data_IF_408339173192
#
_entry.id   IF_408339173192
#
_cell.length_a   1.000
_cell.length_b   1.000
_cell.length_c   1.000
_cell.angle_alpha   90.00
_cell.angle_beta   90.00
_cell.angle_gamma   90.00
#
_symmetry.space_group_name_H-M   'P 1'
#
loop_
_entity.id
_entity.type
_entity.pdbx_description
1 polymer ?
#
# COMPACT_ATOMS: atom_id res chain seq x y z
N UNK A 1 11.52 14.36 18.29
CA UNK A 1 10.70 13.41 17.92
C UNK A 1 10.51 12.75 18.98
N UNK A 2 9.38 12.43 19.32
CA UNK A 2 8.27 12.54 20.74
C UNK A 2 8.19 10.95 20.59
N UNK A 3 8.82 9.43 20.86
CA UNK A 3 8.74 8.38 20.73
C UNK A 3 7.11 7.88 21.57
N UNK A 4 6.87 8.39 22.30
CA UNK A 4 5.96 8.28 23.49
C UNK A 4 4.27 8.62 22.15
N UNK A 5 3.50 7.66 22.32
CA UNK A 5 2.28 7.79 21.58
C UNK A 5 1.45 8.53 22.65
N UNK A 6 0.60 9.16 22.08
CA UNK A 6 -0.42 10.25 22.31
C UNK A 6 -1.98 9.06 23.22
N UNK A 7 -2.40 9.28 23.92
CA UNK A 7 -3.76 8.61 24.28
C UNK A 7 -4.78 8.46 23.29
N UNK A 8 -4.82 9.28 22.52
CA UNK A 8 -5.65 9.06 21.21
C UNK A 8 -5.00 8.04 20.36
N UNK A 9 -3.43 8.18 19.97
CA UNK A 9 -3.14 7.59 19.13
C UNK A 9 -3.04 5.85 19.64
N UNK A 10 -2.68 5.78 21.21
CA UNK A 10 -3.16 4.68 21.69
C UNK A 10 -4.35 3.89 21.61
N UNK A 11 -5.24 4.70 21.60
CA UNK A 11 -6.76 4.28 21.06
C UNK A 11 -6.93 3.77 19.86
N UNK A 12 -6.58 4.83 19.45
CA UNK A 12 -6.57 3.95 17.35
C UNK A 12 -6.19 2.73 17.01
N UNK A 13 -5.06 2.50 18.21
CA UNK A 13 -3.98 1.52 17.38
C UNK A 13 -4.41 0.59 18.61
N UNK A 14 -5.31 0.45 19.48
CA UNK A 14 -6.01 -0.72 20.22
C UNK A 14 -6.86 -0.85 19.36
N UNK A 15 -7.89 -0.17 19.19
CA UNK A 15 -9.07 -0.52 17.94
C UNK A 15 -8.57 -1.21 16.97
N UNK A 16 -7.67 -0.59 16.18
CA UNK A 16 -7.28 -1.11 14.95
C UNK A 16 -7.15 -2.56 15.38
N UNK A 17 -5.98 -3.01 16.54
CA UNK A 17 -5.77 -4.45 16.84
C UNK A 17 -6.82 -5.32 17.36
N UNK A 18 -8.01 -4.67 17.78
CA UNK A 18 -9.10 -5.27 17.86
C UNK A 18 -10.22 -5.78 16.88
N UNK A 19 -9.94 -4.59 15.87
CA UNK A 19 -11.00 -5.05 14.77
C UNK A 19 -10.07 -6.17 13.57
N UNK A 20 -8.55 -6.01 13.62
CA UNK A 20 -8.01 -7.08 13.14
C UNK A 20 -7.81 -8.86 14.06
N UNK A 21 -8.04 -8.47 15.33
CA UNK A 21 -7.93 -10.17 15.86
C UNK A 21 -9.48 -10.46 15.73
N UNK A 22 -10.54 -9.71 15.63
CA UNK A 22 -11.56 -10.40 15.09
C UNK A 22 -12.43 -10.33 13.70
N UNK A 23 -11.69 -9.32 12.70
CA UNK A 23 -12.59 -9.60 11.27
C UNK A 23 -11.22 -9.93 10.42
N UNK A 24 -10.13 -9.90 10.38
CA UNK A 24 -9.21 -10.19 9.44
C UNK A 24 -8.54 -11.33 9.92
N UNK A 25 -7.71 -11.67 10.83
CA UNK A 25 -7.01 -12.87 11.45
C UNK A 25 -7.76 -14.16 11.32
N UNK A 26 -8.96 -14.17 11.94
CA UNK A 26 -9.56 -15.79 11.98
C UNK A 26 -9.66 -15.84 9.82
N UNK A 27 -9.70 -15.23 9.52
CA UNK A 27 -10.40 -15.16 7.74
C UNK A 27 -9.22 -15.24 6.86
N UNK A 28 -7.81 -14.57 7.10
CA UNK A 28 -6.75 -14.46 6.34
C UNK A 28 -6.12 -15.60 5.28
N UNK A 29 -5.94 -16.84 6.26
CA UNK A 29 -5.68 -17.95 5.85
C UNK A 29 -6.92 -18.60 4.50
N UNK A 30 -8.05 -18.32 5.22
CA UNK A 30 -9.17 -19.12 4.18
C UNK A 30 -9.57 -17.82 2.64
N UNK A 31 -9.02 -16.61 3.10
CA UNK A 31 -8.97 -15.61 1.95
C UNK A 31 -7.90 -15.88 0.86
N UNK A 32 -6.52 -16.03 1.71
CA UNK A 32 -5.22 -16.19 0.92
C UNK A 32 -5.50 -18.02 -0.21
N UNK A 33 -6.36 -18.88 0.14
CA UNK A 33 -6.42 -19.67 -0.32
C UNK A 33 -7.67 -19.90 -1.46
N UNK A 34 -8.79 -19.20 -1.06
CA UNK A 34 -9.73 -18.36 -2.37
C UNK A 34 -9.22 -17.33 -3.02
N UNK A 35 -8.44 -17.01 -3.15
CA UNK A 35 -7.40 -15.49 -3.69
C UNK A 35 -8.71 -14.34 -3.40
N UNK A 36 -9.74 -14.45 -2.63
CA UNK A 36 -10.15 -13.48 -2.17
C UNK A 36 -11.00 -13.10 -0.87
N UNK A 37 -10.50 -11.66 -0.54
CA UNK A 37 -11.22 -11.12 0.86
C UNK A 37 -12.29 -10.91 0.73
N UNK A 38 -13.34 -10.87 1.79
CA UNK A 38 -14.62 -10.12 1.48
C UNK A 38 -14.92 -9.43 1.55
N UNK A 39 -15.37 -8.69 0.48
CA UNK A 39 -15.84 -7.53 0.00
C UNK A 39 -16.42 -6.55 1.23
N UNK A 40 -17.18 -6.98 1.79
CA UNK A 40 -17.91 -6.56 3.38
C UNK A 40 -17.11 -5.85 4.06
N UNK A 41 -16.07 -6.29 4.25
CA UNK A 41 -14.61 -5.90 5.03
C UNK A 41 -14.63 -3.62 4.77
N UNK A 42 -14.78 -3.90 3.52
CA UNK A 42 -14.35 -2.14 3.16
C UNK A 42 -15.46 -1.27 3.99
N UNK A 43 -17.09 -1.99 3.76
CA UNK A 43 -17.78 -1.26 4.80
C UNK A 43 -17.41 -1.14 5.76
N UNK A 44 -16.87 -1.99 6.95
CA UNK A 44 -15.98 -1.77 8.29
C UNK A 44 -15.06 -1.25 8.13
N UNK A 45 -14.34 -1.46 7.70
CA UNK A 45 -12.89 0.17 7.68
C UNK A 45 -13.67 1.29 7.37
N UNK A 46 -14.79 1.54 6.82
CA UNK A 46 -15.11 2.55 6.17
C UNK A 46 -15.86 3.06 7.74
N UNK A 47 -16.45 2.41 8.80
CA UNK A 47 -17.30 2.50 9.87
C UNK A 47 -16.79 3.15 10.82
N UNK A 48 -15.30 2.24 10.81
CA UNK A 48 -14.46 2.87 12.11
C UNK A 48 -13.17 4.06 11.28
N UNK A 49 -13.74 4.38 10.45
CA UNK A 49 -12.55 5.92 10.08
C UNK A 49 -11.53 5.53 9.20
N UNK A 50 -11.23 4.15 9.19
CA UNK A 50 -9.69 3.92 8.63
C UNK A 50 -9.23 4.25 7.18
N UNK A 51 -10.81 4.76 6.61
CA UNK A 51 -10.79 4.77 5.12
C UNK A 51 -10.67 6.02 4.78
N UNK A 52 -10.37 6.91 5.87
CA UNK A 52 -10.76 8.57 5.89
C UNK A 52 -9.68 9.33 7.24
N UNK A 53 -8.94 8.74 7.45
CA UNK A 53 -7.95 9.06 8.97
C UNK A 53 -6.89 10.52 8.46
N UNK A 54 -6.75 10.59 7.16
CA UNK A 54 -6.19 11.57 6.86
C UNK A 54 -6.31 12.86 6.09
N UNK A 55 -7.68 12.77 5.53
CA UNK A 55 -8.85 13.21 4.75
C UNK A 55 -9.15 14.28 5.54
N UNK A 56 -9.63 15.66 5.41
CA UNK A 56 -10.11 16.62 5.72
C UNK A 56 -11.44 16.31 6.54
N UNK A 57 -11.76 16.92 7.68
CA UNK A 57 -12.93 16.86 8.13
C UNK A 57 -14.15 17.10 7.37
N UNK A 58 -13.88 18.08 6.61
CA UNK A 58 -15.28 18.84 5.29
C UNK A 58 -15.55 17.73 4.46
N UNK A 59 -14.38 16.90 4.33
CA UNK A 59 -15.08 15.95 3.36
C UNK A 59 -15.29 14.37 3.96
N UNK A 60 -15.47 14.41 5.10
CA UNK A 60 -15.78 13.30 5.71
C UNK A 60 -14.71 12.46 6.56
N UNK A 61 -13.33 13.12 6.25
CA UNK A 61 -12.53 12.29 7.12
C UNK A 61 -12.23 12.62 8.40
N UNK A 62 -11.38 12.17 9.20
CA UNK A 62 -11.10 12.55 10.72
C UNK A 62 -9.64 13.60 10.65
N UNK A 63 -9.13 14.16 9.76
CA UNK A 63 -8.56 15.15 9.88
C UNK A 63 -7.21 14.88 10.73
N UNK A 64 -6.59 13.64 11.13
CA UNK A 64 -5.71 13.13 12.10
C UNK A 64 -4.18 13.19 11.31
N UNK A 65 -3.37 12.65 11.90
CA UNK A 65 -1.78 12.66 11.67
C UNK A 65 -1.39 11.23 10.91
N UNK A 66 -0.08 11.42 10.37
CA UNK A 66 0.35 10.25 9.68
C UNK A 66 1.02 9.08 10.42
N UNK A 67 0.87 9.83 12.12
CA UNK A 67 1.79 8.61 12.44
C UNK A 67 0.56 7.89 13.19
N UNK A 68 -0.66 8.40 13.65
CA UNK A 68 -2.01 7.28 14.05
C UNK A 68 -2.19 6.67 12.07
N UNK A 69 -2.47 6.94 10.91
CA UNK A 69 -2.18 6.29 9.80
C UNK A 69 -1.32 5.08 9.80
N UNK A 70 0.16 5.12 10.06
CA UNK A 70 1.11 4.18 10.13
C UNK A 70 0.60 2.54 11.56
N UNK A 71 -0.15 3.68 12.42
CA UNK A 71 -0.17 2.82 13.85
C UNK A 71 -1.35 1.47 12.70
N UNK A 72 -2.32 2.58 12.59
CA UNK A 72 -3.57 1.76 11.53
C UNK A 72 -3.05 0.82 11.23
N UNK A 73 -2.01 1.23 9.59
CA UNK A 73 -1.54 0.42 8.54
C UNK A 73 -0.65 -0.70 9.05
N UNK A 74 -0.08 -0.40 10.37
CA UNK A 74 1.05 -1.56 10.59
C UNK A 74 0.16 -2.60 11.26
N UNK A 75 -1.01 -2.56 12.21
CA UNK A 75 -2.41 -3.15 12.62
C UNK A 75 -2.74 -4.30 11.08
N UNK A 76 -3.39 -3.52 10.51
CA UNK A 76 -3.75 -4.45 9.21
C UNK A 76 -2.66 -5.03 8.64
N UNK A 77 -1.51 -4.40 8.14
CA UNK A 77 -0.55 -5.23 7.76
C UNK A 77 -0.53 -6.55 8.84
N UNK A 78 -0.33 -6.41 10.28
CA UNK A 78 -0.44 -7.77 11.31
C UNK A 78 -1.18 -9.07 10.96
N UNK A 79 -2.27 -7.96 10.47
CA UNK A 79 -3.55 -9.01 10.21
C UNK A 79 -3.65 -9.82 8.57
N UNK A 80 -3.39 -9.29 7.79
CA UNK A 80 -3.26 -9.43 6.58
C UNK A 80 -3.11 -8.36 5.64
N UNK A 81 -2.08 -8.35 4.86
CA UNK A 81 -1.50 -7.66 3.69
C UNK A 81 -2.24 -7.62 2.84
N UNK A 82 -3.40 -8.15 2.25
CA UNK A 82 -4.36 -7.74 1.64
C UNK A 82 -5.51 -6.67 1.53
N UNK A 83 -5.66 -6.99 2.57
CA UNK A 83 -6.80 -5.91 3.77
C UNK A 83 -6.06 -4.32 3.72
N UNK A 84 -4.90 -4.51 4.59
CA UNK A 84 -4.09 -3.43 4.27
C UNK A 84 -3.83 -2.69 2.61
N UNK A 85 -3.80 -3.14 1.72
CA UNK A 85 -3.93 -3.08 0.43
C UNK A 85 -4.74 -1.95 0.11
N UNK A 86 -6.21 -2.60 0.78
CA UNK A 86 -7.24 -1.68 0.42
C UNK A 86 -7.26 0.03 0.92
N UNK A 87 -7.08 -0.41 2.14
CA UNK A 87 -6.57 1.07 2.60
C UNK A 87 -5.53 2.02 2.10
N UNK A 88 -4.06 1.45 1.79
CA UNK A 88 -2.93 2.28 1.28
C UNK A 88 -3.05 2.40 -0.16
N UNK A 89 -4.19 1.98 -1.26
CA UNK A 89 -4.38 2.58 -2.12
C UNK A 89 -5.59 3.57 -1.80
N UNK A 90 -6.83 3.36 -1.47
CA UNK A 90 -7.77 3.88 -1.54
C UNK A 90 -7.95 4.96 -1.03
N UNK A 91 -7.00 4.86 0.49
CA UNK A 91 -7.01 6.38 0.87
C UNK A 91 -5.41 6.93 0.84
N UNK A 92 -4.55 5.87 0.74
CA UNK A 92 -3.59 6.36 0.73
C UNK A 92 -3.02 7.20 -0.56
N UNK A 93 -3.04 6.22 -1.27
CA UNK A 93 -3.01 7.20 -3.15
C UNK A 93 -3.84 7.61 -3.54
N UNK A 94 -5.14 7.54 -3.68
CA UNK A 94 -6.54 7.99 -4.38
C UNK A 94 -6.61 8.95 -3.41
N UNK A 95 -7.67 9.38 -2.50
CA UNK A 95 -8.24 9.89 -1.42
C UNK A 95 -7.37 11.20 -0.97
N UNK A 96 -6.23 10.91 -0.70
CA UNK A 96 -5.13 11.97 -0.45
C UNK A 96 -4.80 12.23 -1.52
N UNK A 97 -4.64 12.24 -3.02
CA UNK A 97 -4.53 12.95 -4.30
C UNK A 97 -5.41 13.30 -4.90
N UNK A 98 -6.60 13.29 -4.58
CA UNK A 98 -8.19 13.65 -5.03
C UNK A 98 -8.20 15.14 -3.91
N UNK A 99 -7.93 14.92 -2.49
CA UNK A 99 -8.04 16.01 -1.59
C UNK A 99 -6.75 17.22 -1.91
N UNK A 100 -5.47 17.01 -2.75
CA UNK A 100 -4.46 17.75 -2.66
C UNK A 100 -4.31 18.23 -3.73
N UNK A 101 -5.23 17.86 -4.93
CA UNK A 101 -5.02 17.92 -6.26
C UNK A 101 -6.59 18.46 -6.66
N UNK A 102 -7.35 17.80 -6.49
CA UNK A 102 -8.73 17.86 -6.97
C UNK A 102 -9.70 19.05 -6.77
N UNK A 103 -10.33 20.15 -7.81
CA UNK A 103 -10.69 20.97 -7.67
C UNK A 103 -12.16 20.32 -6.59
N UNK A 104 -12.81 21.90 -6.13
CA UNK A 104 -13.83 21.39 -5.28
C UNK A 104 -15.06 20.60 -5.63
N UNK A 105 -15.78 20.20 -6.91
CA UNK A 105 -16.66 19.51 -7.47
C UNK A 105 -16.10 17.69 -7.18
N UNK A 106 -14.61 17.60 -7.92
CA UNK A 106 -13.96 16.65 -7.57
C UNK A 106 -14.06 16.02 -6.32
N UNK A 107 -13.64 16.62 -5.04
CA UNK A 107 -13.32 16.74 -3.95
C UNK A 107 -14.67 16.79 -3.24
N UNK A 108 -15.83 17.12 -3.15
CA UNK A 108 -17.24 16.72 -2.58
C UNK A 108 -17.66 15.94 -2.99
N UNK A 109 -17.22 15.17 -4.52
CA UNK A 109 -17.81 14.23 -5.05
C UNK A 109 -17.16 12.68 -4.84
N UNK A 110 -16.11 12.57 -4.36
CA UNK A 110 -15.18 11.21 -3.86
C UNK A 110 -14.95 11.39 -2.81
N UNK A 111 -14.41 12.37 -2.10
CA UNK A 111 -13.91 12.02 -0.68
C UNK A 111 -14.72 11.74 0.14
N UNK A 112 -16.55 12.01 0.48
CA UNK A 112 -17.52 11.29 1.33
C UNK A 112 -17.07 9.93 1.26
N UNK A 113 -17.57 9.57 0.08
CA UNK A 113 -17.58 8.10 -0.51
C UNK A 113 -16.56 7.27 -0.34
N UNK A 114 -15.17 7.87 -0.69
CA UNK A 114 -14.05 6.77 -0.30
C UNK A 114 -13.49 6.86 1.20
N UNK A 115 -14.11 7.73 1.95
CA UNK A 115 -13.94 7.42 3.31
C UNK A 115 -14.93 6.77 4.29
N UNK A 116 -15.95 6.47 3.39
CA UNK A 116 -17.13 5.91 4.18
C UNK A 116 -17.07 4.42 3.97
N UNK A 117 -16.71 4.29 2.66
CA UNK A 117 -16.34 2.91 1.99
C UNK A 117 -17.74 2.73 1.44
N UNK A 118 -17.94 3.85 0.64
CA UNK A 118 -18.69 3.97 -0.57
C UNK A 118 -18.50 3.14 -1.59
N UNK A 119 -17.88 3.53 -1.76
CA UNK A 119 -16.11 4.15 -3.48
C UNK A 119 -15.22 3.30 -2.57
N UNK A 120 -14.28 2.62 -3.68
CA UNK A 120 -13.29 2.69 -3.70
C UNK A 120 -12.13 3.18 -5.03
N UNK A 121 -11.16 3.88 -4.53
CA UNK A 121 -10.10 4.03 -5.62
C UNK A 121 -9.21 3.22 -5.85
N UNK A 122 -8.90 3.14 -6.95
CA UNK A 122 -7.57 2.24 -7.74
C UNK A 122 -6.51 3.18 -8.42
N UNK A 123 -5.35 2.91 -8.29
CA UNK A 123 -4.40 3.77 -9.01
C UNK A 123 -3.59 3.28 -9.98
N UNK A 124 -4.06 3.69 -11.83
CA UNK A 124 -4.08 3.27 -12.67
C UNK A 124 -2.45 4.07 -13.49
N UNK A 125 -1.52 3.63 -12.69
CA UNK A 125 0.28 4.15 -13.14
C UNK A 125 0.62 3.12 -14.24
N UNK A 126 0.90 1.93 -13.76
CA UNK A 126 1.97 0.58 -14.03
C UNK A 126 0.98 -0.06 -15.57
N UNK A 127 1.88 -0.18 -16.20
CA UNK A 127 1.21 -0.78 -17.69
C UNK A 127 2.09 -2.01 -18.21
N UNK A 128 1.48 -2.87 -18.48
CA UNK A 128 3.08 -4.43 -19.12
C UNK A 128 4.03 -3.78 -19.50
N UNK A 129 3.76 -2.86 -20.40
CA UNK A 129 5.10 -2.39 -20.76
C UNK A 129 6.08 -1.53 -20.21
N UNK A 130 5.66 -1.21 -18.72
CA UNK A 130 6.40 -0.17 -17.83
C UNK A 130 5.87 -0.12 -16.60
N UNK A 131 7.17 -0.32 -15.86
CA UNK A 131 6.98 -0.17 -14.24
C UNK A 131 7.46 0.82 -13.43
N UNK A 132 8.90 0.96 -13.61
CA UNK A 132 10.11 1.12 -13.01
C UNK A 132 10.31 2.48 -14.00
N UNK A 133 10.31 2.48 -14.73
CA UNK A 133 10.21 3.81 -16.02
C UNK A 133 9.01 3.97 -16.18
N UNK A 134 8.10 4.71 -15.33
CA UNK A 134 6.82 5.13 -15.35
C UNK A 134 6.72 6.36 -16.36
N UNK A 135 7.77 7.02 -16.34
CA UNK A 135 7.25 8.47 -17.27
C UNK A 135 7.23 8.01 -18.75
N UNK A 136 7.49 6.53 -18.98
CA UNK A 136 7.59 6.20 -20.71
C UNK A 136 6.25 5.24 -20.90
N UNK A 137 5.30 5.23 -19.83
CA UNK A 137 3.93 5.14 -20.41
C UNK A 137 3.12 4.97 -21.28
N UNK A 138 2.26 3.99 -21.52
CA UNK A 138 2.20 4.41 -23.16
C UNK A 138 0.29 4.95 -23.50
N UNK A 139 -0.45 4.58 -22.32
CA UNK A 139 -1.67 4.67 -22.47
C UNK A 139 -1.91 6.66 -22.82
N UNK A 140 -2.76 6.38 -24.10
CA UNK A 140 -3.45 7.85 -24.78
C UNK A 140 -4.56 8.39 -24.07
N UNK A 141 -4.59 9.62 -23.90
CA UNK A 141 -5.92 9.91 -24.03
C UNK A 141 -5.64 11.53 -24.47
N UNK A 142 -6.48 10.96 -26.03
CA UNK A 142 -6.69 12.52 -27.21
C UNK A 142 -7.84 13.15 -26.87
N UNK A 143 -7.36 14.44 -26.80
CA UNK A 143 -8.35 15.49 -26.80
C UNK A 143 -9.84 15.98 -28.05
N UNK A 144 -10.61 15.25 -27.78
CA UNK A 144 -11.74 15.14 -28.76
C UNK A 144 -13.38 16.43 -28.18
N UNK A 145 -13.24 17.17 -28.82
CA UNK A 145 -14.12 18.40 -28.23
C UNK A 145 -13.61 18.86 -26.90
N UNK A 146 -15.03 18.54 -26.33
CA UNK A 146 -15.00 18.80 -24.80
C UNK A 146 -14.54 17.78 -23.66
N UNK A 147 -14.02 16.66 -24.57
CA UNK A 147 -14.02 15.63 -24.25
C UNK A 147 -12.43 15.07 -24.56
N UNK A 148 -11.79 13.74 -23.25
CA UNK A 148 -10.74 13.07 -24.10
C UNK A 148 -11.24 11.60 -24.25
N UNK A 149 -10.63 10.75 -25.47
CA UNK A 149 -11.11 9.48 -25.75
C UNK A 149 -9.24 8.48 -25.09
N UNK A 150 -9.50 7.72 -24.38
CA UNK A 150 -8.48 6.81 -23.64
C UNK A 150 -8.15 5.95 -24.44
N UNK A 151 -7.41 5.73 -24.70
CA UNK A 151 -6.42 3.98 -25.17
C UNK A 151 -5.92 3.34 -24.86
N UNK A 152 -5.35 2.48 -24.18
CA UNK A 152 -4.07 1.64 -23.33
C UNK A 152 -4.28 0.56 -22.35
N UNK A 153 -3.81 -0.03 -21.87
CA UNK A 153 -4.18 -0.88 -20.27
C UNK A 153 -3.20 -0.17 -19.23
N UNK A 154 -3.62 -1.32 -17.98
CA UNK A 154 -2.92 -0.86 -16.46
C UNK A 154 -2.83 -1.87 -16.28
N UNK A 155 -1.59 -2.59 -15.84
CA UNK A 155 -1.38 -3.67 -15.07
C UNK A 155 -0.92 -3.89 -13.48
N UNK A 156 -1.17 -4.91 -13.09
CA UNK A 156 -1.09 -5.22 -11.33
C UNK A 156 -2.28 -3.95 -10.59
N UNK A 157 -3.29 -3.59 -11.03
CA UNK A 157 -3.74 -2.32 -10.10
C UNK A 157 -4.85 -2.74 -9.36
N UNK A 158 -3.90 -2.56 -7.91
CA UNK A 158 -4.80 -3.01 -6.42
C UNK A 158 -6.06 -2.09 -6.46
N UNK A 159 -7.09 -2.96 -5.97
CA UNK A 159 -8.66 -2.67 -5.89
C UNK A 159 -9.34 -2.48 -7.37
N UNK A 160 -8.33 -3.05 -8.50
CA UNK A 160 -8.85 -2.91 -9.89
C UNK A 160 -10.48 -3.43 -10.11
N UNK A 161 -10.27 -4.92 -9.69
CA UNK A 161 -11.66 -5.16 -9.38
C UNK A 161 -13.22 -4.62 -9.25
N UNK A 162 -12.94 -3.82 -7.90
CA UNK A 162 -13.78 -3.56 -6.67
C UNK A 162 -14.03 -1.87 -6.46
N UNK A 163 -13.24 -1.19 -7.46
CA UNK A 163 -12.86 0.43 -7.71
C UNK A 163 -14.48 0.70 -8.40
N UNK A 164 -14.52 1.66 -7.70
CA UNK A 164 -15.66 2.66 -8.18
C UNK A 164 -14.81 4.17 -8.59
N UNK A 165 -13.58 4.46 -8.81
CA UNK A 165 -13.19 5.25 -9.20
C UNK A 165 -11.72 4.80 -9.69
N UNK A 166 -10.97 5.30 -10.82
CA UNK A 166 -9.31 4.82 -11.31
C UNK A 166 -8.82 6.49 -11.35
N UNK A 167 -8.16 6.79 -10.53
CA UNK A 167 -7.03 7.97 -10.53
C UNK A 167 -6.13 7.39 -11.81
N UNK A 168 -6.14 7.27 -12.84
CA UNK A 168 -5.45 7.20 -14.38
C UNK A 168 -4.25 8.30 -14.63
N UNK A 169 -3.62 7.50 -14.92
CA UNK A 169 -2.45 8.47 -15.60
C UNK A 169 -2.25 7.99 -16.95
N UNK A 170 -2.11 9.03 -18.15
CA UNK A 170 -2.63 8.91 -19.54
C UNK A 170 -1.36 10.01 -20.11
N UNK A 171 -0.85 9.55 -21.24
CA UNK A 171 -0.33 10.64 -22.22
C UNK A 171 -1.30 11.87 -22.53
N UNK A 172 -1.12 12.57 -22.76
CA UNK A 172 -1.52 13.94 -23.22
C UNK A 172 -1.50 14.30 -24.69
N UNK A 173 0.17 14.54 -24.87
CA UNK A 173 0.60 15.07 -25.59
C UNK A 173 1.76 14.14 -25.84
N UNK A 174 2.50 14.76 -27.38
CA UNK A 174 3.73 13.85 -27.63
C UNK A 174 5.22 14.40 -26.80
N UNK A 175 4.99 15.12 -25.92
CA UNK A 175 6.04 15.74 -25.25
C UNK A 175 6.72 14.59 -24.47
N UNK A 176 8.02 14.00 -24.68
CA UNK A 176 8.75 12.97 -24.20
C UNK A 176 9.09 12.88 -23.14
N UNK A 177 8.91 11.92 -22.27
CA UNK A 177 9.47 11.71 -20.60
C UNK A 177 8.22 12.23 -19.69
N UNK A 178 8.40 12.68 -18.71
CA UNK A 178 7.39 12.98 -17.91
C UNK A 178 6.16 14.13 -17.90
N UNK A 179 6.58 14.53 -18.86
CA UNK A 179 5.77 16.14 -19.13
C UNK A 179 4.56 15.76 -19.59
N UNK A 180 4.62 15.09 -21.08
CA UNK A 180 3.46 14.56 -21.31
C UNK A 180 2.09 14.00 -20.86
N UNK A 181 2.37 13.50 -19.55
CA UNK A 181 1.15 12.62 -18.66
C UNK A 181 0.40 13.78 -17.78
N UNK A 182 -1.08 13.21 -18.00
CA UNK A 182 -1.97 14.11 -16.85
C UNK A 182 -2.50 12.88 -16.20
N UNK A 183 -3.15 13.28 -15.15
CA UNK A 183 -4.17 12.44 -14.07
C UNK A 183 -5.37 12.70 -14.37
N UNK A 184 -6.03 11.68 -14.35
CA UNK A 184 -7.89 11.82 -14.54
C UNK A 184 -8.07 10.88 -13.66
N UNK A 185 -9.47 11.16 -12.79
CA UNK A 185 -10.53 10.33 -12.43
C UNK A 185 -11.55 9.78 -12.90
N UNK A 186 -11.52 8.33 -13.19
CA UNK A 186 -12.45 7.75 -14.45
C UNK A 186 -13.26 7.08 -13.56
N UNK A 187 -14.87 7.45 -13.64
CA UNK A 187 -15.70 6.35 -12.68
C UNK A 187 -15.36 4.77 -13.41
N UNK A 188 -15.49 3.88 -12.71
CA UNK A 188 -15.02 2.55 -12.93
C UNK A 188 -15.56 1.91 -14.13
N UNK A 189 -17.38 2.18 -13.89
CA UNK A 189 -18.18 2.07 -14.85
C UNK A 189 -18.56 2.80 -16.50
N UNK A 190 -17.28 3.33 -16.95
CA UNK A 190 -17.10 4.08 -17.64
C UNK A 190 -17.20 3.20 -19.21
N UNK A 191 -18.46 3.80 -20.16
CA UNK A 191 -18.27 2.23 -21.27
C UNK A 191 -16.71 2.17 -21.62
N UNK A 192 -16.15 1.03 -22.44
CA UNK A 192 -15.21 0.95 -22.86
C UNK A 192 -13.66 0.53 -21.93
N UNK A 193 -13.77 0.67 -20.70
CA UNK A 193 -13.40 0.32 -19.30
C UNK A 193 -13.75 -1.05 -19.19
N UNK A 194 -12.32 -1.89 -19.45
CA UNK A 194 -13.15 -3.39 -18.73
C UNK A 194 -11.76 -3.56 -17.44
N UNK A 195 -12.17 -4.52 -16.59
CA UNK A 195 -11.44 -4.87 -15.79
C UNK A 195 -11.34 -6.45 -15.20
N UNK A 196 -10.02 -6.81 -15.38
CA UNK A 196 -9.94 -8.45 -15.24
C UNK A 196 -8.97 -8.61 -14.36
N UNK A 197 -9.40 -9.64 -13.65
CA UNK A 197 -9.13 -10.35 -12.47
C UNK A 197 -7.93 -10.51 -12.22
N UNK A 198 -6.57 -10.90 -11.57
CA UNK A 198 -5.51 -11.27 -11.71
C UNK A 198 -4.94 -12.13 -10.43
N UNK A 199 -5.28 -13.49 -11.30
CA UNK A 199 -5.22 -15.20 -9.90
C UNK A 199 -4.24 -15.33 -10.02
N UNK A 200 -3.48 -16.08 -9.35
CA UNK A 200 -2.15 -17.15 -9.57
C UNK A 200 -0.78 -16.31 -8.92
N UNK A 201 -1.52 -15.23 -7.94
CA UNK A 201 -0.27 -14.24 -7.14
C UNK A 201 0.84 -15.23 -6.64
N UNK A 202 1.57 -15.30 -5.95
CA UNK A 202 2.83 -15.38 -4.94
C UNK A 202 2.54 -15.05 -3.65
N UNK A 203 2.12 -13.69 -3.67
CA UNK A 203 1.29 -13.64 -2.26
C UNK A 203 0.73 -12.53 -2.38
N UNK A 204 -0.44 -11.69 -1.70
CA UNK A 204 -1.27 -11.00 -1.50
C UNK A 204 -2.44 -11.63 -2.23
N UNK A 205 -2.68 -12.89 -2.13
CA UNK A 205 -3.56 -13.61 -2.89
C UNK A 205 -5.16 -13.04 -3.05
N UNK A 206 -5.57 -12.71 -2.15
CA UNK A 206 -6.74 -12.33 -1.43
C UNK A 206 -7.28 -10.97 -2.17
N UNK A 207 -6.02 -10.28 -2.17
CA UNK A 207 -6.26 -8.79 -2.78
C UNK A 207 -6.84 -8.77 -4.36
N UNK A 208 -8.09 -7.84 -4.55
CA UNK A 208 -8.14 -8.20 -5.75
C UNK A 208 -7.75 -6.98 -6.92
N UNK A 209 -6.79 -7.50 -7.36
CA UNK A 209 -5.97 -6.73 -8.11
C UNK A 209 -6.27 -7.51 -9.38
N UNK A 210 -5.91 -6.20 -10.58
CA UNK A 210 -6.79 -6.35 -11.77
C UNK A 210 -5.69 -5.72 -12.93
N UNK A 211 -5.72 -6.25 -14.15
CA UNK A 211 -5.38 -5.35 -15.69
C UNK A 211 -6.70 -4.33 -15.54
N UNK A 212 -6.66 -3.58 -16.24
CA UNK A 212 -7.27 -2.62 -16.37
C UNK A 212 -7.50 -1.82 -18.21
N UNK A 213 -8.49 -2.55 -19.07
CA UNK A 213 -7.92 -2.55 -20.40
C UNK A 213 -9.14 -1.44 -20.98
N UNK A 214 -8.65 -0.35 -21.51
CA UNK A 214 -9.02 1.12 -21.86
C UNK A 214 -9.30 1.19 -23.59
N UNK A 215 -10.67 0.83 -24.02
CA UNK A 215 -10.69 0.83 -25.57
C UNK A 215 -11.84 2.06 -25.60
N UNK A 216 -11.63 3.33 -26.21
CA UNK A 216 -12.14 4.12 -27.02
C UNK A 216 -12.97 4.62 -25.71
N UNK A 217 -12.45 4.52 -24.33
CA UNK A 217 -13.16 5.14 -23.54
C UNK A 217 -13.47 6.93 -23.51
N UNK A 218 -14.50 7.34 -23.39
CA UNK A 218 -14.72 8.72 -23.59
C UNK A 218 -14.88 9.03 -21.78
N UNK A 219 -14.26 10.38 -21.53
CA UNK A 219 -14.23 10.84 -20.11
C UNK A 219 -14.27 12.72 -20.98
N UNK A 220 -14.90 13.55 -19.82
CA UNK A 220 -15.08 14.53 -19.96
C UNK A 220 -14.30 15.60 -19.51
N UNK A 221 -14.05 16.47 -20.09
CA UNK A 221 -12.38 17.43 -19.33
C UNK A 221 -12.42 17.90 -18.15
N UNK A 222 -13.62 17.52 -17.46
CA UNK A 222 -13.73 18.22 -15.70
C UNK A 222 -12.94 16.68 -14.95
N UNK A 223 -12.78 15.06 -16.17
CA UNK A 223 -12.21 14.03 -15.06
C UNK A 223 -10.74 15.08 -14.51
N UNK A 224 -10.49 15.55 -15.41
CA UNK A 224 -8.76 16.17 -15.52
C UNK A 224 -8.35 16.66 -13.85
N UNK A 225 -7.15 15.59 -13.08
CA UNK A 225 -7.53 16.20 -12.22
C UNK A 225 -6.01 16.98 -11.72
N UNK A 226 -5.84 18.11 -11.18
CA UNK A 226 -4.49 19.06 -11.38
C UNK A 226 -4.61 19.47 -12.76
N UNK A 227 -3.54 20.45 -12.91
CA UNK A 227 -3.15 20.91 -14.59
C UNK A 227 -2.83 19.90 -15.32
N UNK A 228 -2.98 20.16 -16.51
CA UNK A 228 -2.85 18.81 -17.75
C UNK A 228 -1.12 19.01 -17.82
N UNK A 229 -0.59 17.82 -18.43
CA UNK A 229 0.72 17.94 -18.54
C UNK A 229 1.36 17.59 -17.28
N UNK A 230 0.26 17.33 -16.04
CA UNK A 230 1.32 17.35 -14.45
C UNK A 230 1.10 16.13 -13.52
N UNK A 231 0.77 14.82 -14.44
CA UNK A 231 0.25 13.89 -13.95
C UNK A 231 1.34 12.84 -13.44
N UNK A 232 2.55 13.00 -14.10
CA UNK A 232 3.53 12.41 -13.55
C UNK A 232 3.94 13.44 -11.65
N UNK A 233 4.04 14.34 -12.10
CA UNK A 233 4.26 15.19 -10.55
C UNK A 233 3.58 14.45 -9.49
N UNK A 234 1.90 14.31 -10.12
CA UNK A 234 1.10 14.16 -8.87
C UNK A 234 1.18 12.76 -8.49
N UNK A 235 1.81 11.45 -10.11
CA UNK A 235 1.75 10.29 -9.43
C UNK A 235 3.20 10.34 -8.65
N UNK A 236 3.96 10.70 -8.65
CA UNK A 236 5.39 11.24 -7.73
C UNK A 236 5.17 11.49 -6.65
N UNK A 237 4.47 12.40 -6.35
CA UNK A 237 3.46 13.03 -4.85
C UNK A 237 3.00 11.99 -4.00
N UNK A 238 1.93 10.74 -4.42
CA UNK A 238 1.05 10.02 -4.00
C UNK A 238 2.13 9.14 -3.69
N UNK A 239 3.15 8.57 -4.98
CA UNK A 239 4.08 7.23 -4.55
C UNK A 239 4.94 7.66 -3.29
N UNK A 240 5.60 8.74 -2.79
CA UNK A 240 6.36 9.35 -1.63
C UNK A 240 5.87 9.11 -0.22
N UNK A 241 4.35 9.42 -0.46
CA UNK A 241 3.43 8.80 0.83
C UNK A 241 3.03 7.73 0.84
N UNK A 242 2.76 7.03 -0.28
CA UNK A 242 2.68 5.38 -0.49
C UNK A 242 3.87 4.63 0.30
N UNK A 243 4.83 5.05 -0.15
CA UNK A 243 6.23 4.45 0.86
C UNK A 243 6.27 4.23 1.96
N UNK A 244 5.34 5.32 2.69
CA UNK A 244 5.36 5.33 4.50
C UNK A 244 4.39 4.47 4.68
N UNK A 245 3.37 4.33 3.64
CA UNK A 245 2.27 3.24 3.84
C UNK A 245 2.89 1.78 3.79
N UNK A 246 3.48 2.06 2.76
CA UNK A 246 4.39 0.40 2.94
C UNK A 246 5.27 0.02 3.91
N UNK A 247 6.00 0.95 4.24
CA UNK A 247 6.84 0.36 5.32
C UNK A 247 6.25 0.46 6.61
N UNK A 248 5.20 1.20 6.87
CA UNK A 248 4.40 1.02 7.96
C UNK A 248 3.13 -0.74 7.88
N UNK A 249 3.02 -0.98 6.58
CA UNK A 249 2.84 -2.41 6.49
C UNK A 249 3.50 -3.84 6.59
N UNK A 250 4.83 -3.51 6.31
CA UNK A 250 5.77 -4.21 6.81
C UNK A 250 6.33 -4.50 7.99
N UNK A 251 6.60 -3.54 9.00
CA UNK A 251 6.70 -3.45 10.23
C UNK A 251 5.14 -4.73 10.71
N UNK A 252 4.27 -4.69 10.41
CA UNK A 252 3.37 -5.24 10.55
C UNK A 252 3.63 -6.80 10.46
N UNK A 253 3.72 -6.78 8.89
CA UNK A 253 4.41 -8.52 8.54
C UNK A 253 5.55 -8.62 9.25
N UNK A 254 6.32 -8.15 9.92
CA UNK A 254 7.76 -8.22 10.54
C UNK A 254 7.03 -9.00 11.82
N UNK A 255 5.96 -8.03 12.45
CA UNK A 255 5.75 -7.95 14.05
C UNK A 255 5.09 -9.47 13.97
N UNK A 256 3.82 -9.50 12.87
CA UNK A 256 3.41 -11.05 12.97
C UNK A 256 4.37 -12.11 13.12
N UNK A 257 5.26 -12.18 12.30
CA UNK A 257 6.29 -12.90 12.26
C UNK A 257 6.75 -13.16 13.47
N UNK A 258 7.34 -11.95 14.24
CA UNK A 258 8.08 -12.29 15.46
C UNK A 258 6.75 -13.33 16.47
N UNK A 259 5.79 -12.45 16.47
CA UNK A 259 4.94 -13.23 17.36
C UNK A 259 4.56 -14.21 17.17
N UNK A 260 4.52 -14.87 15.65
CA UNK A 260 4.42 -16.16 15.31
C UNK A 260 5.48 -17.37 16.00
N UNK A 261 7.04 -16.62 15.86
CA UNK A 261 7.64 -17.25 15.93
C UNK A 261 8.36 -17.61 17.42
N UNK A 262 8.03 -16.63 18.17
CA UNK A 262 7.94 -16.49 19.84
C UNK A 262 7.12 -17.62 20.22
N UNK A 263 5.40 -17.57 19.93
CA UNK A 263 4.57 -18.47 20.27
C UNK A 263 4.75 -19.99 20.02
N UNK A 264 5.33 -19.94 18.53
CA UNK A 264 5.91 -21.49 18.49
C UNK A 264 6.50 -22.09 18.82
N UNK A 265 8.05 -21.08 19.07
CA UNK A 265 9.11 -21.73 20.02
C UNK A 265 9.25 -21.76 21.31
N UNK A 266 7.72 -21.10 21.89
CA UNK A 266 7.45 -21.45 23.54
C UNK A 266 7.39 -22.94 23.69
N UNK A 267 6.16 -23.24 22.71
CA UNK A 267 5.24 -24.13 22.66
C UNK A 267 5.66 -25.71 21.95
N UNK A 268 6.54 -25.26 21.19
CA UNK A 268 7.18 -26.98 20.53
C UNK A 268 8.57 -27.31 21.55
N UNK A 269 8.36 -28.30 21.54
CA UNK A 269 9.18 -29.03 21.95
C UNK A 269 10.73 -29.97 21.50
N UNK A 270 12.05 -29.74 21.29
CA UNK A 270 12.92 -31.23 20.86
C UNK A 270 13.88 -31.19 21.88
N UNK A 271 14.55 -32.19 21.48
CA UNK A 271 15.57 -32.74 22.53
C UNK A 271 15.28 -32.32 24.05
N UNK A 272 13.84 -32.70 24.78
CA UNK A 272 13.09 -32.33 26.22
C UNK A 272 12.96 -31.15 26.75
N UNK A 273 13.19 -30.15 25.77
CA UNK A 273 13.09 -29.09 26.45
C UNK A 273 12.12 -28.06 25.28
N UNK A 274 11.39 -26.95 25.15
CA UNK A 274 10.75 -25.94 24.22
C UNK A 274 12.40 -25.57 23.75
N UNK A 275 11.79 -25.07 22.59
CA UNK A 275 13.06 -25.11 21.02
C UNK A 275 13.77 -23.40 21.38
N UNK A 276 12.49 -22.84 22.24
CA UNK A 276 13.07 -20.92 22.63
C UNK A 276 14.34 -21.23 23.32
N UNK A 277 14.80 -22.42 23.97
CA UNK A 277 15.91 -22.32 25.12
C UNK A 277 17.24 -22.96 24.52
N UNK A 278 17.32 -22.99 22.75
CA UNK A 278 18.46 -22.93 21.67
C UNK A 278 18.74 -21.53 21.49
N UNK A 279 20.13 -21.57 21.11
CA UNK A 279 20.82 -20.51 21.48
C UNK A 279 20.38 -19.90 19.96
N UNK A 280 20.93 -20.71 18.59
CA UNK A 280 20.43 -20.84 17.31
C UNK A 280 18.58 -20.21 17.28
N UNK A 281 17.90 -20.63 17.46
CA UNK A 281 16.36 -20.17 17.80
C UNK A 281 16.25 -18.50 18.52
N UNK A 282 16.74 -18.65 19.50
CA UNK A 282 16.67 -17.06 20.27
C UNK A 282 17.51 -15.78 19.00
N UNK A 283 19.08 -16.58 18.15
CA UNK A 283 19.66 -15.86 17.42
C UNK A 283 18.62 -14.88 16.26
N UNK A 284 17.91 -16.22 15.61
CA UNK A 284 16.33 -15.69 15.03
C UNK A 284 15.93 -15.28 15.35
N UNK A 285 14.82 -15.32 16.08
CA UNK A 285 14.50 -13.84 16.76
C UNK A 285 14.51 -12.83 17.20
N UNK A 286 16.06 -12.50 17.87
CA UNK A 286 16.68 -11.41 18.00
C UNK A 286 16.81 -10.71 16.99
N UNK A 287 16.65 -11.88 15.77
CA UNK A 287 17.19 -10.56 14.32
C UNK A 287 15.99 -9.96 13.83
N UNK A 288 14.73 -10.45 13.87
CA UNK A 288 13.51 -10.44 13.72
C UNK A 288 13.29 -9.06 15.07
N UNK A 289 13.17 -8.89 15.84
CA UNK A 289 12.91 -8.18 17.05
C UNK A 289 13.78 -6.70 16.58
N UNK A 290 14.68 -6.70 16.23
CA UNK A 290 15.80 -5.58 15.77
C UNK A 290 15.19 -4.98 14.77
N UNK A 291 14.53 -6.00 13.47
CA UNK A 291 14.05 -5.37 12.34
C UNK A 291 12.64 -4.82 12.53
N UNK A 292 12.16 -5.13 13.06
CA UNK A 292 10.81 -4.64 13.67
C UNK A 292 11.15 -2.87 14.56
N UNK A 293 11.68 -3.32 14.90
CA UNK A 293 12.13 -1.92 15.72
C UNK A 293 12.67 -1.19 14.89
N UNK A 294 13.79 -0.99 14.13
CA UNK A 294 14.34 -0.35 12.97
C UNK A 294 13.69 0.06 12.14
N UNK A 295 12.61 -1.11 11.48
CA UNK A 295 11.75 -0.45 10.67
C UNK A 295 10.34 0.32 11.16
N UNK A 296 9.99 0.71 12.59
CA UNK A 296 9.37 1.29 12.55
C UNK A 296 9.70 2.44 13.37
N UNK A 297 10.78 2.40 13.72
CA UNK A 297 11.17 3.91 14.36
C UNK A 297 11.94 4.88 12.84
N UNK A 298 12.04 3.94 11.46
CA UNK A 298 12.55 4.69 10.40
C UNK A 298 10.92 4.98 9.47
N UNK A 299 9.96 4.08 9.63
CA UNK A 299 8.45 4.62 9.35
C UNK A 299 8.57 5.89 10.47
N UNK A 300 8.02 5.95 11.59
CA UNK A 300 7.63 7.14 12.17
C UNK A 300 8.28 8.26 12.28
N UNK A 301 9.67 8.22 11.72
CA UNK A 301 10.31 9.43 11.24
C UNK A 301 9.90 10.17 10.40
N UNK A 302 9.22 9.38 9.22
CA UNK A 302 8.63 9.72 7.90
C UNK A 302 7.22 10.21 8.33
N UNK A 303 6.45 9.69 9.38
CA UNK A 303 5.68 10.18 9.37
C UNK A 303 5.28 11.31 10.17
N UNK A 304 6.09 11.93 11.32
CA UNK A 304 6.63 13.02 12.19
C UNK A 304 7.18 14.27 10.70
N UNK A 305 7.66 13.93 9.82
CA UNK A 305 8.32 14.79 8.96
C UNK A 305 7.30 15.70 7.79
N UNK A 306 6.23 14.50 7.52
CA UNK A 306 5.16 14.85 6.68
C UNK A 306 4.14 15.96 7.69
N UNK A 307 4.23 14.99 8.90
CA UNK A 307 3.05 15.91 9.85
C UNK A 307 3.51 17.66 10.04
N UNK A 308 4.91 17.62 9.73
CA UNK A 308 5.58 19.10 10.27
C UNK A 308 5.68 19.64 8.88
N UNK A 309 5.21 18.82 7.98
CA UNK A 309 5.40 19.94 6.60
C UNK A 309 6.61 19.86 5.79
N UNK A 310 7.32 18.93 6.48
CA UNK A 310 8.80 18.59 6.28
C UNK A 310 9.70 18.37 4.80
N UNK A 311 10.64 18.48 4.07
CA UNK A 311 11.02 17.28 3.13
C UNK A 311 10.80 15.73 3.91
N UNK A 312 10.15 14.83 2.92
CA UNK A 312 10.28 13.78 3.50
C UNK A 312 10.63 12.38 2.30
N UNK A 313 10.83 12.36 1.16
CA UNK A 313 10.34 11.92 0.40
C UNK A 313 11.86 10.86 0.43
N UNK A 314 13.28 11.69 0.67
CA UNK A 314 14.43 10.26 0.81
C UNK A 314 14.34 10.01 2.12
N UNK A 315 13.33 10.15 3.20
CA UNK A 315 13.45 9.62 4.39
C UNK A 315 12.05 8.37 3.95
N UNK A 316 11.24 8.82 3.30
CA UNK A 316 10.58 7.67 2.62
C UNK A 316 10.68 6.59 2.17
N UNK A 317 11.88 6.50 1.19
CA UNK A 317 12.53 5.69 0.37
C UNK A 317 13.40 4.72 1.06
N UNK A 318 14.47 5.84 2.40
CA UNK A 318 15.19 4.80 3.42
C UNK A 318 14.00 3.84 4.08
N UNK A 319 12.79 4.23 4.38
CA UNK A 319 12.06 3.43 5.41
C UNK A 319 11.73 2.46 4.70
N UNK A 320 11.35 2.82 3.04
CA UNK A 320 10.57 1.32 2.68
C UNK A 320 11.42 0.38 1.97
N UNK A 321 12.65 0.77 1.49
CA UNK A 321 13.59 -0.04 1.58
C UNK A 321 13.78 -0.99 3.27
N UNK A 322 14.87 -0.43 3.89
CA UNK A 322 14.90 -0.80 4.97
C UNK A 322 13.72 -2.23 5.44
N UNK A 323 12.17 -1.52 5.53
CA UNK A 323 10.91 -2.08 6.37
C UNK A 323 10.68 -3.07 5.14
N UNK A 324 10.78 -3.58 4.03
CA UNK A 324 10.65 -4.19 2.85
C UNK A 324 11.28 -5.16 2.85
N UNK A 325 12.79 -4.83 3.23
CA UNK A 325 13.55 -6.30 3.13
C UNK A 325 13.87 -6.78 4.85
N UNK A 326 13.47 -5.99 5.59
CA UNK A 326 13.51 -6.38 6.81
C UNK A 326 12.15 -7.19 6.82
N UNK A 327 10.71 -7.34 5.96
CA UNK A 327 10.05 -7.91 6.17
C UNK A 327 9.99 -9.59 5.92
N UNK A 328 11.31 -9.13 4.77
CA UNK A 328 11.26 -10.80 3.86
C UNK A 328 12.38 -11.33 5.27
N UNK A 329 13.06 -10.49 5.88
CA UNK A 329 14.19 -11.76 6.20
C UNK A 329 13.10 -11.93 7.54
N UNK A 330 12.38 -11.37 8.64
CA UNK A 330 11.65 -11.76 9.45
C UNK A 330 10.69 -12.74 8.97
N UNK A 331 9.99 -12.78 8.31
CA UNK A 331 8.97 -13.84 7.58
C UNK A 331 10.08 -15.34 7.42
N UNK A 332 10.97 -15.19 6.78
CA UNK A 332 11.79 -16.39 6.37
C UNK A 332 12.52 -16.65 7.81
N UNK A 333 13.06 -15.93 8.70
CA UNK A 333 13.47 -16.60 10.21
C UNK A 333 12.71 -17.10 10.81
N UNK A 334 11.09 -16.47 10.83
CA UNK A 334 9.58 -17.31 11.60
C UNK A 334 9.50 -18.72 10.63
N UNK A 335 9.78 -18.51 9.30
CA UNK A 335 9.50 -19.86 8.78
C UNK A 335 10.75 -20.96 9.15
N UNK A 336 11.85 -20.07 9.40
CA UNK A 336 12.64 -21.26 10.00
C UNK A 336 12.98 -21.74 11.24
N UNK A 337 12.15 -20.97 12.12
CA UNK A 337 11.81 -21.47 13.66
C UNK A 337 10.94 -22.64 13.36
N UNK A 338 9.89 -22.45 12.95
CA UNK A 338 8.84 -23.20 12.50
C UNK A 338 9.33 -24.61 11.99
N UNK A 339 10.29 -24.71 11.04
CA UNK A 339 10.98 -25.88 10.54
C UNK A 339 10.32 -26.45 9.25
N UNK A 340 9.81 -27.52 9.21
CA UNK A 340 8.99 -28.43 8.27
C UNK A 340 7.37 -27.97 8.32
N UNK A 341 6.99 -27.51 9.71
CA UNK A 341 5.51 -26.99 9.73
C UNK A 341 5.67 -25.74 9.45
N UNK A 342 6.06 -25.00 9.22
CA UNK A 342 6.27 -23.46 8.34
C UNK A 342 6.07 -23.65 6.96
N UNK A 343 6.45 -25.03 6.20
CA UNK A 343 6.50 -25.32 5.00
C UNK A 343 5.21 -25.87 4.76
N UNK A 344 4.33 -25.72 5.39
CA UNK A 344 2.72 -26.43 4.99
C UNK A 344 1.66 -25.15 5.74
N UNK A 345 0.91 -25.05 4.65
CA UNK A 345 -0.50 -23.83 4.55
C UNK A 345 -1.39 -23.92 5.85
N UNK A 346 -0.73 -24.54 6.97
CA UNK A 346 -2.00 -25.22 8.19
C UNK A 346 -1.18 -23.31 8.79
N UNK A 347 0.01 -23.28 8.66
CA UNK A 347 0.79 -21.98 9.62
C UNK A 347 0.64 -20.78 9.18
N UNK A 348 0.66 -19.90 9.64
CA UNK A 348 0.77 -18.46 9.37
C UNK A 348 2.18 -18.08 7.96
N UNK A 349 3.33 -18.58 8.89
CA UNK A 349 4.20 -17.89 8.64
C UNK A 349 4.89 -18.12 6.53
N UNK A 350 4.39 -19.27 6.12
CA UNK A 350 4.45 -19.46 4.68
C UNK A 350 3.80 -18.10 3.76
N UNK A 351 2.52 -18.04 4.21
CA UNK A 351 1.72 -16.55 3.97
C UNK A 351 2.31 -15.61 4.07
N UNK A 352 2.74 -15.07 5.40
CA UNK A 352 3.56 -14.01 5.69
C UNK A 352 4.92 -13.89 4.70
N UNK A 353 6.10 -15.15 4.81
CA UNK A 353 7.00 -14.85 3.64
C UNK A 353 6.26 -14.66 2.20
N UNK A 354 5.42 -15.09 1.60
CA UNK A 354 4.99 -14.72 0.18
C UNK A 354 4.18 -13.76 0.07
N UNK A 355 3.66 -12.98 1.10
CA UNK A 355 3.24 -11.85 0.82
C UNK A 355 3.93 -10.61 1.24
N UNK A 356 5.66 -11.22 2.29
CA UNK A 356 6.16 -9.99 2.56
C UNK A 356 7.16 -9.76 0.66
N UNK A 357 7.17 -10.66 0.26
CA UNK A 357 7.77 -10.31 -0.95
C UNK A 357 7.56 -9.52 -1.85
N UNK A 358 6.60 -9.21 -1.92
CA UNK A 358 6.00 -8.09 -3.11
C UNK A 358 6.12 -6.62 -2.82
N UNK A 359 6.27 -6.48 -1.78
CA UNK A 359 6.85 -5.28 -1.03
C UNK A 359 8.04 -4.63 -1.47
N UNK A 360 9.15 -5.75 -1.34
CA UNK A 360 10.42 -4.98 -2.29
C UNK A 360 10.11 -4.71 -3.50
N UNK A 361 8.87 -4.75 -4.50
CA UNK A 361 8.84 -4.77 -5.74
C UNK A 361 8.05 -3.50 -5.74
N UNK A 362 6.68 -3.48 -5.48
CA UNK A 362 5.96 -2.65 -5.85
C UNK A 362 6.08 -1.05 -5.00
N UNK A 363 5.35 0.18 -5.58
CA UNK A 363 5.73 1.25 -5.20
C UNK A 363 7.27 1.72 -5.31
N UNK A 364 7.95 1.31 -6.70
CA UNK A 364 9.46 1.14 -6.43
C UNK A 364 9.77 0.51 -5.75
N UNK A 365 11.13 -0.59 -6.60
CA UNK A 365 12.10 -1.90 -6.30
C UNK A 365 12.79 -1.45 -5.32
N UNK A 366 13.36 -2.31 -4.32
CA UNK A 366 14.07 -2.19 -3.95
C UNK A 366 15.49 -1.21 -4.60
N UNK A 367 15.67 -1.20 -5.53
CA UNK A 367 16.89 -0.52 -6.63
C UNK A 367 16.70 0.10 -6.95
N UNK A 368 15.37 0.72 -7.17
CA UNK A 368 14.75 2.25 -7.08
C UNK A 368 14.68 3.18 -6.17
N UNK A 369 14.75 2.50 -5.07
CA UNK A 369 14.98 2.65 -3.27
C UNK A 369 16.57 3.39 -3.24
N UNK A 370 16.93 2.24 -3.84
CA UNK A 370 18.70 2.59 -3.62
C UNK A 370 19.22 3.91 -4.78
N UNK A 371 18.39 3.87 -5.54
CA UNK A 371 19.08 5.21 -6.83
C UNK A 371 18.48 6.26 -6.47
N UNK A 372 16.86 6.56 -6.09
CA UNK A 372 16.55 7.38 -5.49
C UNK A 372 17.55 8.41 -3.89
N UNK A 373 17.79 7.06 -3.13
CA UNK A 373 18.83 7.40 -2.10
C UNK A 373 20.24 7.97 -2.32
N UNK A 374 20.76 7.32 -3.42
CA UNK A 374 21.81 7.53 -3.54
C UNK A 374 22.12 8.87 -4.29
N UNK A 375 21.28 9.18 -4.99
CA UNK A 375 20.85 10.67 -5.84
C UNK A 375 20.90 11.81 -4.87
N UNK A 376 20.15 11.67 -3.63
CA UNK A 376 19.88 12.59 -2.70
C UNK A 376 21.22 12.87 -1.81
N UNK A 377 21.79 11.28 -1.44
CA UNK A 377 23.29 11.46 -1.06
C UNK A 377 24.29 12.13 -2.23
N UNK A 378 24.18 11.93 -2.94
CA UNK A 378 26.01 11.78 -3.96
C UNK A 378 25.75 13.15 -4.93
N UNK A 379 24.02 14.15 -4.58
CA UNK A 379 23.39 15.37 -5.51
C UNK A 379 23.50 14.57 -7.14
N UNK A 380 24.02 13.13 -7.44
CA UNK A 380 24.49 12.93 -9.32
C UNK A 380 23.40 11.70 -8.95
N UNK A 381 22.78 12.07 -10.26
CA UNK A 381 21.77 10.61 -11.03
C UNK A 381 22.46 9.57 -11.37
N UNK A 382 21.97 8.82 -11.24
CA UNK A 382 22.32 7.21 -12.08
C UNK A 382 22.58 7.31 -13.48
N UNK A 383 21.52 7.88 -13.90
CA UNK A 383 20.77 7.59 -15.37
C UNK A 383 20.02 9.10 -15.23
#
# INVERSE_FOLDING_TARGET
MNLELSEEQEAVRRLAGEFVAREVIPYATAWDRAENVDRSIVKKLGALGFLGLTVPEEYGGSGGDHLTYCLVTEELGRGDSAVRGIVSVSLGLVAKTVAHWGDEEQKRTWLPRLTSGDALGCFGLTEPGTGSDAANLATRAVRDGGDYVVNGSKMFITNGTWADVVLLFARTDDTPGHRGISAFLVPADTPGLTRRAIHGKLGLRGQATAELVLQDVRIPASALLGPEGKGFSIAMSALAKGRMSVAAGCVGIARAALEAAVGYAGEREQFGRSIAHYQLVQELISDISVDVDAARLLTWRVADLVDRGREFATAASKAKLFASEAAVRAANNALQVYGGYGYIDEYPVGKLLRDARVMTLYEGTSQIQKLIIGRAETGVSAF
#
